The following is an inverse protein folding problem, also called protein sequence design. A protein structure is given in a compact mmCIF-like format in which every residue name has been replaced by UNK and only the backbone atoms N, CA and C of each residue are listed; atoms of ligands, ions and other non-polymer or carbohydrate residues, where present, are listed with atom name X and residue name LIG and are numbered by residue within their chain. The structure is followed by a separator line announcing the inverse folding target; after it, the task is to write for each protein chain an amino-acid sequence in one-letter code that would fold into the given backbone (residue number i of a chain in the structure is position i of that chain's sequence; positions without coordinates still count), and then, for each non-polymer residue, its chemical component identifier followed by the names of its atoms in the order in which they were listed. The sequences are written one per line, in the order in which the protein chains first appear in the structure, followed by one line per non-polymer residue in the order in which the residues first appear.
data_IF_348886426418
#
_entry.id   IF_348886426418
#
_cell.length_a   1.000
_cell.length_b   1.000
_cell.length_c   1.000
_cell.angle_alpha   90.00
_cell.angle_beta   90.00
_cell.angle_gamma   90.00
#
_symmetry.space_group_name_H-M   'P 1'
#
loop_
_entity.id
_entity.type
_entity.pdbx_description
1 polymer ?
#
# COMPACT_ATOMS: atom_id res chain seq x y z
N UNK A 1 -9.99 24.96 4.76
CA UNK A 1 -9.22 23.38 5.00
C UNK A 1 -8.56 22.88 3.77
N UNK A 2 -7.14 22.55 3.99
CA UNK A 2 -6.72 22.15 2.59
C UNK A 2 -6.52 21.08 2.13
N UNK A 3 -7.36 20.78 0.52
CA UNK A 3 -7.59 19.51 0.83
C UNK A 3 -6.07 19.43 -0.24
N UNK A 4 -5.21 18.43 -0.02
CA UNK A 4 -4.08 18.40 -1.09
C UNK A 4 -3.91 17.20 -1.39
N UNK A 5 -4.55 17.29 -2.52
CA UNK A 5 -4.23 16.19 -3.81
C UNK A 5 -2.92 15.87 -3.68
N UNK A 6 -2.75 14.69 -3.28
CA UNK A 6 -1.64 14.23 -3.82
C UNK A 6 -1.37 13.48 -4.59
N UNK A 7 -1.21 13.63 -5.93
CA UNK A 7 -0.96 13.19 -7.45
C UNK A 7 0.55 13.01 -7.12
N UNK A 8 1.01 11.32 -7.60
CA UNK A 8 2.24 11.05 -7.90
C UNK A 8 2.95 10.59 -6.61
N UNK A 9 2.70 9.85 -5.82
CA UNK A 9 3.49 9.16 -4.56
C UNK A 9 4.22 7.91 -4.98
N UNK A 10 5.37 7.83 -5.03
CA UNK A 10 6.20 6.55 -4.83
C UNK A 10 6.93 6.31 -3.93
N UNK A 11 6.19 5.23 -3.32
CA UNK A 11 7.01 4.21 -2.27
C UNK A 11 8.01 3.12 -2.76
N UNK A 12 9.51 3.08 -2.56
CA UNK A 12 10.12 2.25 -3.16
C UNK A 12 11.08 1.68 -1.93
N UNK A 13 11.57 0.59 -1.89
CA UNK A 13 12.41 -0.18 -1.21
C UNK A 13 11.95 -0.96 0.25
N UNK A 14 10.89 -0.40 0.76
CA UNK A 14 11.09 -0.55 2.14
C UNK A 14 10.54 -2.33 2.26
N UNK A 15 11.68 -2.79 3.35
CA UNK A 15 12.21 -4.39 3.19
C UNK A 15 12.28 -4.07 4.64
N UNK A 16 11.13 -5.34 5.32
CA UNK A 16 11.49 -5.88 6.46
C UNK A 16 10.40 -6.93 6.85
N UNK A 17 10.22 -6.92 8.47
CA UNK A 17 8.92 -7.76 8.95
C UNK A 17 7.86 -7.05 9.48
N UNK A 18 6.50 -7.30 9.63
CA UNK A 18 5.97 -6.66 10.48
C UNK A 18 4.96 -7.39 11.13
N UNK A 19 4.86 -7.07 12.36
CA UNK A 19 4.44 -8.03 13.76
C UNK A 19 2.78 -8.05 14.05
N UNK A 20 2.57 -7.07 12.94
CA UNK A 20 1.14 -7.36 12.77
C UNK A 20 0.31 -7.73 11.12
N UNK A 21 -0.47 -7.74 11.39
CA UNK A 21 -0.97 -8.67 10.14
C UNK A 21 -1.31 -7.79 8.91
N UNK A 22 -2.03 -6.46 9.37
CA UNK A 22 -1.75 -5.33 8.45
C UNK A 22 -0.49 -4.61 8.62
N UNK A 23 0.14 -5.19 7.29
CA UNK A 23 1.07 -4.42 7.16
C UNK A 23 1.51 -2.52 6.11
N UNK A 24 0.74 -2.94 5.40
CA UNK A 24 0.09 -1.62 4.81
C UNK A 24 -0.75 -1.22 4.85
N UNK A 25 -1.01 0.27 4.65
CA UNK A 25 -2.45 1.38 4.85
C UNK A 25 -2.56 2.46 3.63
N UNK A 26 -3.01 2.09 3.24
CA UNK A 26 -3.61 3.33 2.23
C UNK A 26 -5.06 4.27 2.24
N UNK A 27 -4.76 4.88 3.10
CA UNK A 27 -6.56 5.49 3.54
C UNK A 27 -6.24 7.38 2.82
N UNK A 28 -6.91 6.95 1.85
CA UNK A 28 -6.99 8.36 1.08
C UNK A 28 -8.40 9.22 1.45
N UNK A 29 -8.33 10.18 1.27
CA UNK A 29 -9.36 11.75 1.51
C UNK A 29 -10.43 10.94 0.56
N UNK A 30 -11.73 11.54 0.32
CA UNK A 30 -13.17 11.61 -0.04
C UNK A 30 -12.72 12.10 -1.68
N UNK A 31 -11.79 12.88 -2.04
CA UNK A 31 -11.20 13.36 -3.15
C UNK A 31 -10.16 12.30 -3.78
N UNK A 32 -10.15 10.77 -3.37
CA UNK A 32 -9.04 9.84 -3.56
C UNK A 32 -7.48 9.93 -4.05
N UNK A 33 -6.75 8.98 -3.71
CA UNK A 33 -5.67 9.42 -4.12
C UNK A 33 -5.37 8.46 -5.77
N UNK A 34 -4.61 9.64 -6.21
CA UNK A 34 -3.81 8.68 -7.84
C UNK A 34 -2.75 8.59 -7.93
N UNK A 35 -2.39 7.93 -9.07
CA UNK A 35 -0.74 7.38 -9.04
C UNK A 35 0.32 7.30 -7.93
N UNK A 36 -0.59 6.34 -7.04
CA UNK A 36 0.28 5.55 -6.10
C UNK A 36 1.21 4.57 -6.89
N UNK A 37 2.50 4.84 -6.35
CA UNK A 37 3.11 3.69 -6.80
C UNK A 37 4.38 3.29 -5.77
N UNK A 38 3.96 2.00 -5.85
CA UNK A 38 4.73 0.99 -4.67
C UNK A 38 5.60 -0.11 -5.28
N UNK A 39 7.04 0.41 -5.69
CA UNK A 39 8.14 -0.43 -6.29
C UNK A 39 9.18 -1.06 -5.25
N UNK A 40 8.85 -2.83 -5.43
CA UNK A 40 10.37 -3.29 -4.30
C UNK A 40 9.59 -3.66 -3.24
N UNK A 41 8.44 -3.50 -2.59
CA UNK A 41 7.80 -3.36 -1.23
C UNK A 41 7.95 -4.86 -0.90
N UNK A 42 8.78 -5.46 -0.02
CA UNK A 42 8.86 -6.47 0.79
C UNK A 42 8.66 -6.82 2.09
N UNK A 43 7.43 -6.57 2.73
CA UNK A 43 7.10 -6.55 3.66
C UNK A 43 6.86 -7.91 4.33
N UNK A 44 7.22 -8.65 4.64
CA UNK A 44 6.59 -10.27 5.58
C UNK A 44 6.26 -9.91 6.83
N UNK A 45 5.27 -11.19 7.28
CA UNK A 45 5.23 -11.27 8.56
C UNK A 45 6.51 -11.39 9.62
N UNK A 46 7.04 -10.78 10.38
CA UNK A 46 7.70 -11.49 11.81
C UNK A 46 7.01 -12.45 12.36
N UNK A 47 6.00 -13.11 12.32
CA UNK A 47 4.96 -14.27 12.71
C UNK A 47 5.54 -15.23 11.43
N UNK A 48 6.12 -16.75 11.46
CA UNK A 48 6.10 -17.78 10.30
C UNK A 48 4.89 -18.47 10.24
N UNK A 49 4.72 -18.35 8.97
CA UNK A 49 3.59 -18.78 8.74
C UNK A 49 2.26 -18.10 8.58
N UNK A 50 2.28 -17.22 8.47
CA UNK A 50 1.53 -15.88 8.31
C UNK A 50 1.85 -15.01 7.86
N UNK A 51 0.94 -14.68 6.94
CA UNK A 51 1.06 -13.87 5.66
C UNK A 51 0.25 -12.38 6.15
N UNK A 52 1.29 -10.83 5.36
CA UNK A 52 0.79 -9.79 5.65
C UNK A 52 -0.43 -9.77 4.92
N UNK A 53 -1.36 -8.66 4.88
CA UNK A 53 -2.29 -7.45 4.57
C UNK A 53 -1.84 -6.48 4.50
N UNK A 54 -2.75 -5.47 3.21
CA UNK A 54 -3.14 -4.43 3.19
C UNK A 54 -4.58 -3.68 2.92
N UNK A 55 -4.53 -3.09 3.28
CA UNK A 55 -5.87 -1.98 3.49
C UNK A 55 -5.84 -1.06 2.69
N UNK A 56 -6.97 -0.95 1.95
CA UNK A 56 -7.05 0.40 1.35
C UNK A 56 -8.23 1.21 1.24
N UNK A 57 -8.12 2.64 0.42
CA UNK A 57 -9.62 3.34 0.72
C UNK A 57 -9.44 4.40 -0.14
N UNK A 58 -10.37 4.37 -1.04
CA UNK A 58 -10.00 5.75 -2.17
C UNK A 58 -8.68 6.01 -2.82
N UNK A 59 -7.90 4.83 -3.35
CA UNK A 59 -7.00 4.70 -3.79
C UNK A 59 -6.86 3.98 -5.31
N UNK A 60 -6.55 4.74 -6.01
CA UNK A 60 -7.13 4.01 -7.18
C UNK A 60 -5.80 3.99 -8.33
N UNK A 61 -6.39 2.87 -9.49
CA UNK A 61 -5.01 2.71 -10.47
C UNK A 61 -3.44 2.58 -10.22
N UNK A 62 -3.17 1.59 -9.89
CA UNK A 62 -1.45 1.13 -10.41
C UNK A 62 -1.08 0.12 -10.01
N UNK A 63 -0.87 -0.62 -10.86
CA UNK A 63 -0.23 -2.18 -11.68
C UNK A 63 1.10 -1.85 -10.57
N UNK A 64 1.04 -3.22 -9.47
CA UNK A 64 2.44 -3.18 -8.87
C UNK A 64 2.67 -4.64 -8.00
N UNK A 65 3.99 -4.69 -8.60
CA UNK A 65 3.87 -6.11 -7.34
C UNK A 65 5.05 -5.71 -6.46
N UNK A 66 3.72 -6.09 -5.11
CA UNK A 66 4.60 -5.88 -3.82
C UNK A 66 3.97 -7.09 -2.88
N UNK A 67 4.77 -7.07 -2.05
CA UNK A 67 4.49 -7.91 -0.51
C UNK A 67 4.29 -7.33 0.45
N UNK A 68 2.55 -7.38 1.14
CA UNK A 68 1.60 -8.00 0.79
C UNK A 68 1.55 -7.81 -0.62
N UNK A 69 0.47 -8.38 -1.42
CA UNK A 69 -0.43 -8.16 -2.48
C UNK A 69 -1.29 -6.62 -2.14
N UNK A 70 -1.01 -5.90 -2.45
CA UNK A 70 -2.64 -4.90 -2.32
C UNK A 70 -3.73 -5.08 -3.42
N UNK A 71 -4.90 -4.93 -2.50
CA UNK A 71 -6.20 -5.20 -2.97
C UNK A 71 -6.89 -4.50 -4.09
N UNK A 72 -6.02 -3.22 -3.66
CA UNK A 72 -6.88 -2.23 -4.32
C UNK A 72 -6.40 -2.00 -5.92
N UNK A 73 -5.39 -2.40 -6.41
CA UNK A 73 -4.38 -2.47 -7.35
C UNK A 73 -5.08 -3.99 -8.38
N UNK A 74 -6.06 -4.48 -7.86
CA UNK A 74 -6.38 -6.01 -8.44
C UNK A 74 -7.71 -5.69 -9.52
N UNK A 75 -7.47 -5.15 -10.06
CA UNK A 75 -8.59 -4.19 -11.38
C UNK A 75 -8.02 -3.97 -12.27
#
# INVERSE_FOLDING_TARGET
MEHVAQSRLTFTGARGTSSVVQAMTLDCAAIGCNNIRLDQEDIASSVAGKQTTAFCSNAYETPVTTAPPVPCFSK
#
